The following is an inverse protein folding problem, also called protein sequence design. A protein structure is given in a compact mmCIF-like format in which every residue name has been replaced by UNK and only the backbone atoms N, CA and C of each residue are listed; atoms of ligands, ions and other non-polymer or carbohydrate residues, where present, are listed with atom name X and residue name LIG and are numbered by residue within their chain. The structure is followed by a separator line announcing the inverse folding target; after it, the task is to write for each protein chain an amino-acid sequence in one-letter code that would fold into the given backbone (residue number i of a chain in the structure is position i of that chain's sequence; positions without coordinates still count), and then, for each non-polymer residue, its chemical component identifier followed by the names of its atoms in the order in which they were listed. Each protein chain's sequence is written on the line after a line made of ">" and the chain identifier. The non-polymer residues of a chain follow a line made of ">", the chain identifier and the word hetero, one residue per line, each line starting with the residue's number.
data_IF_241703976460
#
_entry.id   IF_241703976460
#
_cell.length_a   1.000
_cell.length_b   1.000
_cell.length_c   1.000
_cell.angle_alpha   90.00
_cell.angle_beta   90.00
_cell.angle_gamma   90.00
#
_symmetry.space_group_name_H-M   'P 1'
#
loop_
_entity.id
_entity.type
_entity.pdbx_description
1 polymer ?
#
# COMPACT_ATOMS: atom_id res chain seq x y z
N UNK A 1 -6.87 -12.86 -3.36
CA UNK A 1 -7.32 -13.66 -1.78
C UNK A 1 -6.38 -13.17 -0.85
N UNK A 2 -6.83 -12.72 0.22
CA UNK A 2 -6.04 -12.31 1.33
C UNK A 2 -5.95 -13.07 2.63
N UNK A 3 -5.34 -13.71 3.26
CA UNK A 3 -5.06 -14.76 3.95
C UNK A 3 -4.14 -14.47 5.07
N UNK A 4 -4.14 -15.06 6.16
CA UNK A 4 -3.29 -14.86 7.53
C UNK A 4 -3.49 -13.93 8.54
N UNK A 5 -5.19 -13.68 8.92
CA UNK A 5 -5.71 -12.45 10.17
C UNK A 5 -5.08 -12.89 10.93
N UNK A 6 -4.05 -13.91 11.50
CA UNK A 6 -3.59 -13.73 13.21
C UNK A 6 -2.77 -12.60 13.61
N UNK A 7 -2.92 -10.94 13.12
CA UNK A 7 -2.43 -9.86 13.38
C UNK A 7 -3.53 -8.90 13.04
N UNK A 8 -5.08 -9.54 12.39
CA UNK A 8 -6.32 -9.11 12.24
C UNK A 8 -6.65 -8.15 13.54
N UNK A 9 -7.13 -6.74 13.66
CA UNK A 9 -7.98 -6.07 14.67
C UNK A 9 -9.10 -5.74 14.29
N UNK A 10 -10.14 -6.24 14.90
CA UNK A 10 -11.81 -5.88 14.93
C UNK A 10 -11.63 -4.33 15.72
N UNK A 11 -12.11 -3.52 14.76
CA UNK A 11 -11.86 -2.29 15.17
C UNK A 11 -13.45 -1.90 15.63
N UNK A 12 -13.96 -2.91 15.43
CA UNK A 12 -15.65 -2.52 15.77
C UNK A 12 -15.37 -2.72 17.36
N UNK A 13 -14.72 -4.10 17.90
CA UNK A 13 -14.95 -4.31 19.37
C UNK A 13 -13.65 -3.55 19.87
N UNK A 14 -12.65 -2.75 19.54
CA UNK A 14 -12.05 -1.80 20.14
C UNK A 14 -12.71 -0.76 20.03
N UNK A 15 -13.38 -0.06 19.33
CA UNK A 15 -13.93 1.02 18.90
C UNK A 15 -14.88 1.47 20.42
N UNK A 16 -14.27 2.70 21.24
CA UNK A 16 -15.17 2.77 22.52
C UNK A 16 -15.95 3.69 22.47
N UNK A 17 -16.13 4.12 21.17
CA UNK A 17 -17.26 5.35 21.05
C UNK A 17 -18.19 4.99 19.79
N UNK A 18 -19.04 5.77 19.80
CA UNK A 18 -20.43 5.24 18.25
C UNK A 18 -19.81 6.09 17.24
N UNK A 19 -18.74 6.21 17.22
CA UNK A 19 -17.64 6.92 16.35
C UNK A 19 -17.37 5.93 14.89
N UNK A 20 -16.62 6.46 13.88
CA UNK A 20 -16.20 5.95 12.61
C UNK A 20 -15.19 4.96 13.38
N UNK A 21 -15.43 3.82 13.07
CA UNK A 21 -14.37 2.54 13.74
C UNK A 21 -12.65 2.37 12.83
N UNK A 22 -12.80 3.48 11.73
CA UNK A 22 -11.27 3.77 11.21
C UNK A 22 -10.69 4.98 11.98
N UNK A 23 -11.39 5.42 12.42
CA UNK A 23 -11.18 6.63 13.39
C UNK A 23 -10.19 6.40 14.74
N UNK A 24 -9.79 4.66 14.75
CA UNK A 24 -9.26 3.99 16.25
C UNK A 24 -7.47 4.13 15.56
N UNK A 25 -6.74 4.61 17.26
CA UNK A 25 -5.74 4.97 16.91
C UNK A 25 -5.38 4.06 18.20
N UNK A 26 -4.01 3.13 17.46
CA UNK A 26 -3.23 2.48 18.48
C UNK A 26 -1.89 2.99 18.47
N UNK A 27 -0.65 2.66 19.70
CA UNK A 27 0.60 3.04 20.01
C UNK A 27 1.30 1.92 20.25
N UNK A 28 2.86 2.13 19.85
CA UNK A 28 3.51 1.26 20.14
C UNK A 28 4.32 0.75 18.86
N UNK A 29 4.95 -0.29 18.71
CA UNK A 29 5.66 -0.70 17.34
C UNK A 29 4.92 -2.24 16.79
N UNK A 30 5.34 -2.57 15.50
CA UNK A 30 5.25 -3.73 14.93
C UNK A 30 6.92 -4.35 15.68
N UNK A 31 6.72 -5.97 16.24
CA UNK A 31 8.08 -6.47 16.35
C UNK A 31 8.85 -6.42 15.20
N UNK A 32 8.79 -5.82 13.46
CA UNK A 32 9.44 -6.25 13.06
C UNK A 32 9.75 -4.44 12.25
N UNK A 33 10.85 -4.19 12.30
CA UNK A 33 10.89 -2.50 11.80
C UNK A 33 10.90 -1.97 10.31
N UNK A 34 10.64 -2.92 9.43
CA UNK A 34 10.76 -2.73 7.85
C UNK A 34 9.01 -2.87 7.48
N UNK A 35 8.41 -3.57 8.74
CA UNK A 35 6.44 -3.31 8.40
C UNK A 35 6.07 -1.96 9.06
N UNK A 36 6.98 -1.40 9.76
CA UNK A 36 6.12 0.14 10.47
C UNK A 36 6.00 0.83 9.40
N UNK A 37 4.75 1.57 9.57
CA UNK A 37 4.56 3.14 8.96
C UNK A 37 5.19 4.33 9.28
N UNK A 38 4.98 5.23 8.60
CA UNK A 38 5.84 6.74 8.73
C UNK A 38 5.00 7.18 10.07
N UNK A 39 4.30 7.43 10.32
CA UNK A 39 3.93 7.68 12.12
C UNK A 39 4.35 6.84 12.65
N UNK A 40 4.14 5.95 13.02
CA UNK A 40 4.69 4.50 14.14
C UNK A 40 6.37 5.00 14.05
N UNK A 41 6.68 5.20 12.68
CA UNK A 41 8.67 5.32 13.01
C UNK A 41 8.65 6.54 13.59
N UNK A 42 7.85 7.29 13.87
CA UNK A 42 8.12 9.08 14.10
C UNK A 42 7.45 8.95 15.62
N UNK A 43 7.12 7.84 16.49
CA UNK A 43 6.43 6.93 17.74
C UNK A 43 5.21 8.18 17.70
N UNK A 44 4.22 7.77 16.84
CA UNK A 44 2.81 8.87 16.69
C UNK A 44 2.04 7.31 16.90
N UNK A 45 0.42 7.87 17.67
CA UNK A 45 -0.30 6.91 16.89
C UNK A 45 -0.40 6.30 15.64
N UNK A 46 -0.70 5.55 15.21
CA UNK A 46 -1.42 4.98 13.71
C UNK A 46 -2.47 3.97 14.26
N UNK A 47 -3.03 3.77 13.00
CA UNK A 47 -4.26 2.85 12.55
C UNK A 47 -4.04 2.40 11.30
N UNK A 48 -4.97 2.41 10.29
CA UNK A 48 -5.58 2.14 8.82
C UNK A 48 -4.06 2.74 7.74
N UNK A 49 -3.20 3.27 8.05
CA UNK A 49 -1.99 3.73 7.76
C UNK A 49 -1.01 2.59 7.84
N UNK A 50 -1.33 1.73 8.74
CA UNK A 50 -0.28 0.38 8.84
C UNK A 50 -0.84 -0.39 7.34
N UNK A 51 -1.67 -0.74 6.93
CA UNK A 51 -2.30 -1.66 6.06
C UNK A 51 -2.19 -0.96 5.07
N UNK A 52 -1.87 0.53 4.59
CA UNK A 52 -1.84 1.24 3.82
C UNK A 52 -0.24 1.09 3.25
N UNK A 53 0.20 1.47 4.36
CA UNK A 53 2.06 0.88 4.71
C UNK A 53 2.30 -0.55 3.72
N UNK A 54 1.64 -1.68 4.09
CA UNK A 54 1.57 -3.00 3.68
C UNK A 54 1.09 -3.26 2.00
N UNK A 55 -0.13 -2.56 2.06
CA UNK A 55 -0.12 -2.09 0.71
C UNK A 55 0.88 -1.67 -0.56
N UNK A 56 1.63 -0.71 -0.07
CA UNK A 56 2.89 -0.27 -0.41
C UNK A 56 4.33 -0.81 -0.19
N UNK A 57 4.11 -1.73 0.37
CA UNK A 57 5.82 -2.52 0.23
C UNK A 57 5.31 -3.82 -0.56
N UNK A 58 3.73 -4.53 -0.67
CA UNK A 58 3.75 -4.86 -1.99
C UNK A 58 4.17 -5.11 -3.14
N UNK A 59 3.29 -3.85 -3.39
CA UNK A 59 3.46 -2.77 -4.67
C UNK A 59 4.94 -2.52 -4.97
N UNK A 60 5.82 -2.09 -4.18
CA UNK A 60 6.96 -2.06 -4.27
C UNK A 60 7.79 -3.41 -4.84
N UNK A 61 7.48 -4.43 -3.81
CA UNK A 61 7.88 -5.71 -4.28
C UNK A 61 7.62 -6.34 -5.51
N UNK A 62 5.93 -6.02 -5.83
CA UNK A 62 5.91 -6.53 -7.23
C UNK A 62 6.44 -5.81 -8.30
N UNK A 63 7.11 -4.21 -8.24
CA UNK A 63 8.17 -3.74 -9.45
C UNK A 63 9.20 -3.68 -9.65
N UNK A 64 10.00 -3.96 -8.23
CA UNK A 64 11.51 -3.70 -7.84
C UNK A 64 12.20 -5.16 -7.95
N UNK A 65 11.34 -6.39 -7.00
CA UNK A 65 12.13 -7.74 -7.09
C UNK A 65 13.07 -7.96 -5.40
N UNK A 66 12.43 -6.94 -4.35
CA UNK A 66 13.20 -6.25 -3.22
C UNK A 66 12.11 -5.93 -2.63
N UNK A 67 12.42 -6.06 -0.86
CA UNK A 67 11.61 -5.01 -0.02
C UNK A 67 11.97 -3.67 0.22
N UNK A 68 10.87 -3.00 0.31
CA UNK A 68 10.80 -1.52 0.62
C UNK A 68 11.69 -0.77 1.45
N UNK A 69 12.06 0.24 0.81
CA UNK A 69 13.64 0.86 1.36
C UNK A 69 12.95 2.86 1.06
N UNK A 70 12.43 3.00 2.46
CA UNK A 70 11.68 4.70 2.76
C UNK A 70 12.75 5.57 3.01
N UNK A 71 13.04 6.51 3.08
CA UNK A 71 13.69 7.63 2.99
C UNK A 71 12.87 9.09 3.78
N UNK A 72 12.93 9.68 4.76
CA UNK A 72 12.32 10.93 5.04
C UNK A 72 13.24 11.95 4.18
N UNK A 73 12.06 12.89 3.62
CA UNK A 73 12.67 13.70 3.04
C UNK A 73 12.85 15.44 3.70
N UNK A 74 14.00 15.77 3.85
CA UNK A 74 14.32 16.45 4.85
C UNK A 74 13.97 17.61 4.97
N UNK A 75 13.28 18.63 3.95
CA UNK A 75 12.77 19.87 3.53
C UNK A 75 11.22 19.42 4.01
N UNK A 76 10.60 18.72 3.68
CA UNK A 76 9.11 18.41 4.10
C UNK A 76 8.82 17.64 4.86
N UNK A 77 9.30 16.43 5.35
CA UNK A 77 9.03 15.65 6.28
C UNK A 77 8.10 14.18 6.07
N UNK A 78 8.39 14.50 4.19
CA UNK A 78 7.54 13.65 3.46
C UNK A 78 8.18 12.22 3.38
N UNK A 79 7.54 11.16 3.37
CA UNK A 79 8.05 9.76 3.40
C UNK A 79 8.14 9.60 1.68
N UNK A 80 9.01 8.81 0.96
CA UNK A 80 9.35 8.51 -0.24
C UNK A 80 10.16 7.13 -0.23
N UNK A 81 9.66 6.88 -0.86
CA UNK A 81 10.65 5.32 -2.00
C UNK A 81 12.17 5.91 -1.94
N UNK A 82 13.20 5.03 -2.24
CA UNK A 82 14.23 4.98 -2.08
C UNK A 82 14.47 4.83 -2.94
N UNK A 83 14.09 4.12 -4.24
CA UNK A 83 14.45 3.44 -5.23
C UNK A 83 13.68 4.69 -6.36
N UNK A 84 14.25 4.97 -7.25
CA UNK A 84 13.80 5.77 -8.40
C UNK A 84 12.97 4.94 -9.22
N UNK A 85 11.56 5.48 -9.77
CA UNK A 85 10.88 4.60 -10.79
C UNK A 85 11.67 4.47 -12.67
N UNK A 86 11.78 3.87 -13.06
CA UNK A 86 12.29 3.20 -13.97
C UNK A 86 11.59 4.08 -15.04
N UNK A 87 11.75 5.01 -15.99
CA UNK A 87 11.09 5.58 -17.22
C UNK A 87 10.15 5.22 -18.02
N UNK A 88 10.19 3.63 -18.37
CA UNK A 88 8.84 3.33 -18.87
C UNK A 88 7.64 2.72 -18.29
N UNK A 89 7.59 3.12 -16.96
CA UNK A 89 7.07 2.81 -15.39
C UNK A 89 5.81 3.83 -15.49
N UNK A 90 4.68 4.01 -15.99
CA UNK A 90 3.57 5.12 -15.67
C UNK A 90 4.09 5.62 -14.36
N UNK A 91 5.00 7.34 -14.44
CA UNK A 91 5.74 7.52 -13.42
C UNK A 91 5.00 8.01 -12.82
N UNK A 92 3.79 8.82 -13.09
CA UNK A 92 2.82 9.47 -12.27
C UNK A 92 1.98 9.06 -11.68
N UNK A 93 1.27 7.93 -12.05
CA UNK A 93 0.20 6.84 -11.59
C UNK A 93 1.05 6.17 -10.10
N UNK A 94 2.63 5.46 -10.51
CA UNK A 94 3.07 4.55 -9.24
C UNK A 94 3.35 5.81 -8.04
N UNK A 95 4.23 7.41 -8.71
CA UNK A 95 4.35 8.27 -7.56
C UNK A 95 3.45 8.64 -7.17
N UNK A 96 2.08 9.06 -7.65
CA UNK A 96 0.73 9.32 -6.75
C UNK A 96 0.44 8.04 -5.67
N UNK A 97 0.33 6.77 -6.01
CA UNK A 97 0.03 5.61 -5.42
C UNK A 97 0.94 5.73 -4.27
N UNK A 98 2.39 6.21 -4.17
CA UNK A 98 3.26 5.70 -3.56
C UNK A 98 2.94 7.08 -2.46
N UNK A 99 3.21 8.51 -3.02
CA UNK A 99 2.99 9.30 -2.09
C UNK A 99 1.76 9.04 -1.13
N UNK A 100 0.61 8.72 -1.56
CA UNK A 100 -0.45 8.59 -0.72
C UNK A 100 -0.68 7.96 0.46
N UNK A 101 -0.01 6.74 0.06
CA UNK A 101 -0.13 5.62 0.72
C UNK A 101 0.95 5.66 2.13
N UNK A 102 2.30 6.37 1.49
CA UNK A 102 3.09 6.42 2.58
C UNK A 102 2.98 7.99 3.30
N UNK A 103 2.43 8.39 3.21
CA UNK A 103 1.96 10.04 3.76
C UNK A 103 0.72 10.16 4.29
N UNK A 104 -0.59 9.09 4.20
CA UNK A 104 -1.65 9.20 4.65
C UNK A 104 -1.67 9.35 5.89
N UNK A 105 -2.76 10.12 6.08
CA UNK A 105 -2.99 11.24 7.32
C UNK A 105 -4.47 10.43 8.15
N UNK A 106 -4.58 9.49 8.97
CA UNK A 106 -5.38 8.68 9.64
C UNK A 106 -6.57 9.45 10.40
N UNK A 107 -6.12 10.98 10.81
CA UNK A 107 -6.86 11.70 11.46
C UNK A 107 -8.09 12.70 10.68
N UNK A 108 -7.21 13.07 9.19
CA UNK A 108 -8.02 13.90 8.43
C UNK A 108 -9.68 12.64 7.88
N UNK A 109 -9.47 11.46 7.76
CA UNK A 109 -10.25 10.79 7.50
C UNK A 109 -10.82 10.68 6.12
N UNK A 110 -9.81 11.25 5.22
CA UNK A 110 -10.13 11.64 3.99
C UNK A 110 -9.77 10.18 2.72
N UNK A 111 -10.68 9.63 2.44
CA UNK A 111 -10.31 8.53 1.57
C UNK A 111 -10.25 8.74 0.15
N UNK A 112 -10.43 9.45 -0.23
CA UNK A 112 -11.13 10.20 -1.73
C UNK A 112 -10.44 9.84 -2.65
N UNK A 113 -8.83 10.35 -1.57
CA UNK A 113 -7.75 10.35 -3.07
C UNK A 113 -7.19 8.64 -3.13
N UNK A 114 -7.82 7.81 -2.19
CA UNK A 114 -7.59 6.66 -2.63
C UNK A 114 -8.70 6.18 -3.22
N UNK A 115 -9.50 6.59 -3.28
CA UNK A 115 -10.72 6.20 -4.51
C UNK A 115 -10.08 6.89 -5.51
N UNK A 116 -9.75 7.88 -6.29
CA UNK A 116 -9.18 8.65 -7.26
C UNK A 116 -8.13 7.70 -7.75
N UNK A 117 -7.37 6.92 -6.81
CA UNK A 117 -6.01 5.81 -7.28
C UNK A 117 -6.27 5.27 -7.95
N UNK A 118 -7.47 4.49 -7.25
CA UNK A 118 -8.27 3.49 -7.76
C UNK A 118 -8.52 3.41 -9.13
N UNK A 119 -9.30 4.28 -9.40
CA UNK A 119 -9.95 5.00 -10.75
C UNK A 119 -8.87 5.30 -12.15
N UNK A 120 -8.02 5.80 -11.30
CA UNK A 120 -6.70 6.30 -12.43
C UNK A 120 -5.94 4.55 -12.40
N UNK A 121 -5.80 3.74 -11.54
CA UNK A 121 -5.46 2.76 -12.25
C UNK A 121 -6.42 1.45 -13.31
N UNK A 122 -7.60 1.79 -12.97
CA UNK A 122 -8.48 1.14 -13.50
C UNK A 122 -8.75 1.70 -15.50
N UNK A 123 -8.68 3.21 -15.46
CA UNK A 123 -8.55 3.66 -16.88
C UNK A 123 -7.03 2.98 -17.08
N UNK A 124 -6.41 3.05 -16.47
CA UNK A 124 -4.86 2.91 -17.21
C UNK A 124 -5.48 0.88 -17.92
N UNK A 125 -6.10 0.66 -16.70
CA UNK A 125 -5.89 -0.85 -17.34
C UNK A 125 -6.78 -1.23 -18.47
N UNK A 126 -7.85 -0.66 -18.42
CA UNK A 126 -9.67 -0.61 -19.12
C UNK A 126 -9.21 -0.03 -20.74
N UNK A 127 -7.84 0.40 -21.18
CA UNK A 127 -7.41 0.48 -22.55
C UNK A 127 -7.25 -0.86 -22.93
N UNK A 128 -7.67 -0.96 -24.38
CA UNK A 128 -8.89 -2.34 -25.31
C UNK A 128 -6.99 -2.51 -25.36
N UNK A 129 -6.38 -2.06 -25.97
CA UNK A 129 -4.60 -2.94 -26.09
C UNK A 129 -3.90 -3.55 -25.05
N UNK A 130 -4.09 -2.25 -23.93
CA UNK A 130 -3.62 -3.21 -22.36
C UNK A 130 -3.97 -4.34 -21.78
N UNK A 131 -5.34 -4.33 -21.84
CA UNK A 131 -6.00 -5.30 -21.26
C UNK A 131 -5.77 -6.35 -21.79
N UNK A 132 -6.03 -6.54 -23.08
CA UNK A 132 -5.21 -7.84 -23.65
C UNK A 132 -3.79 -8.34 -23.68
N UNK A 133 -2.84 -7.25 -23.47
CA UNK A 133 -1.64 -7.44 -23.38
C UNK A 133 -1.76 -8.08 -21.53
N UNK A 134 -1.99 -6.96 -20.77
CA UNK A 134 -1.92 -8.08 -19.30
C UNK A 134 -2.74 -9.28 -19.77
N UNK A 135 -3.92 -9.82 -20.19
CA UNK A 135 -4.28 -11.14 -19.95
C UNK A 135 -2.93 -12.06 -20.51
N UNK A 136 -2.70 -11.55 -21.18
CA UNK A 136 -1.65 -12.43 -22.46
C UNK A 136 -0.33 -12.64 -21.33
N UNK A 137 0.05 -11.63 -20.52
CA UNK A 137 0.67 -11.78 -19.47
C UNK A 137 0.67 -12.74 -18.21
N UNK A 138 -0.57 -12.25 -17.97
CA UNK A 138 -0.88 -13.03 -16.84
C UNK A 138 -1.49 -14.38 -17.52
N UNK A 139 -1.97 -14.73 -18.28
CA UNK A 139 -2.08 -16.50 -18.98
C UNK A 139 -0.29 -17.20 -18.70
N UNK A 140 0.62 -16.58 -19.38
CA UNK A 140 2.02 -16.89 -19.38
C UNK A 140 2.38 -17.03 -18.04
N UNK A 141 2.01 -16.06 -16.94
CA UNK A 141 2.33 -16.39 -15.42
C UNK A 141 1.41 -17.56 -15.06
N UNK A 142 0.77 -17.71 -15.13
CA UNK A 142 -0.06 -18.98 -14.72
C UNK A 142 0.78 -20.46 -15.09
N UNK A 143 1.18 -20.34 -16.41
CA UNK A 143 2.07 -21.43 -16.65
C UNK A 143 2.81 -21.69 -15.95
N UNK A 144 3.69 -20.96 -15.10
CA UNK A 144 5.18 -21.22 -14.40
C UNK A 144 4.50 -21.46 -13.12
N UNK A 145 2.83 -21.48 -12.50
CA UNK A 145 2.06 -22.07 -11.59
C UNK A 145 2.53 -23.40 -11.25
N UNK A 146 3.04 -24.12 -9.77
CA UNK A 146 2.75 -25.34 -9.57
C UNK A 146 1.72 -25.99 -10.10
N UNK A 147 1.11 -26.92 -10.85
CA UNK A 147 -0.05 -27.84 -11.16
C UNK A 147 -0.56 -28.60 -10.12
N UNK A 148 0.54 -29.15 -9.25
CA UNK A 148 0.46 -30.05 -7.93
C UNK A 148 0.63 -29.59 -6.84
N UNK A 149 -0.06 -29.12 -5.60
CA UNK A 149 0.23 -28.90 -4.43
C UNK A 149 1.64 -29.99 -4.42
N UNK A 150 2.58 -29.51 -3.33
CA UNK A 150 3.80 -30.15 -3.12
C UNK A 150 3.03 -31.36 -1.65
#
# INVERSE_FOLDING_TARGET
>A
MLVDFGRAVDLEEVTTQKSNPLSTLFKGSVAAEDMECGTMRQGNPWGVDLDLFGLCASSYILLFGSHIEVVQEKATGKWRIQKLLRRYWQRDLWQRLFDTLLNFDVCSGDYDELSYIREAFDEFIDGKDRRREIESRLTQLYTHLPKKRP
#
